data_IF_160123951593
#
_entry.id   IF_160123951593
#
_cell.length_a   1.000
_cell.length_b   1.000
_cell.length_c   1.000
_cell.angle_alpha   90.00
_cell.angle_beta   90.00
_cell.angle_gamma   90.00
#
_symmetry.space_group_name_H-M   'P 1'
#
loop_
_entity.id
_entity.type
_entity.pdbx_description
1 polymer ?
#
# COMPACT_ATOMS: atom_id res chain seq x y z
N UNK A 1 -63.19 28.21 63.37
CA UNK A 1 -61.86 28.41 63.92
C UNK A 1 -61.32 27.22 63.69
N UNK A 2 -60.80 27.37 62.10
CA UNK A 2 -59.71 26.58 62.57
C UNK A 2 -58.87 26.55 60.89
N UNK A 3 -57.23 26.90 61.14
CA UNK A 3 -56.25 27.42 60.29
C UNK A 3 -56.00 26.09 59.47
N UNK A 4 -55.91 26.24 58.16
CA UNK A 4 -54.89 24.98 57.36
C UNK A 4 -54.29 25.52 56.71
N UNK A 5 -52.81 24.85 57.29
CA UNK A 5 -51.39 25.25 56.56
C UNK A 5 -51.82 24.39 55.43
N UNK A 6 -51.08 25.00 54.26
CA UNK A 6 -51.16 24.03 53.23
C UNK A 6 -49.06 23.72 53.35
N UNK A 7 -49.24 22.76 53.34
CA UNK A 7 -47.49 22.05 53.26
C UNK A 7 -47.43 22.06 51.75
N UNK A 8 -46.74 23.14 51.09
CA UNK A 8 -46.51 23.16 50.01
C UNK A 8 -44.70 22.17 49.72
N UNK A 9 -44.88 20.61 50.16
CA UNK A 9 -44.16 19.96 50.05
C UNK A 9 -43.85 18.71 49.49
N UNK A 10 -44.57 18.42 48.31
CA UNK A 10 -43.67 17.49 47.26
C UNK A 10 -44.28 17.16 45.54
N UNK A 11 -43.06 18.13 45.12
CA UNK A 11 -43.27 18.07 43.71
C UNK A 11 -41.52 18.55 43.27
N UNK A 12 -40.63 17.41 43.58
CA UNK A 12 -39.96 17.30 43.03
C UNK A 12 -39.48 15.40 43.14
N UNK A 13 -39.70 15.11 42.39
CA UNK A 13 -39.96 13.50 41.69
C UNK A 13 -39.34 13.43 40.63
N UNK A 14 -37.81 14.04 40.92
CA UNK A 14 -36.62 14.32 40.01
C UNK A 14 -37.08 12.86 38.68
N UNK A 15 -37.14 13.07 37.69
CA UNK A 15 -37.00 12.06 36.53
C UNK A 15 -35.18 12.10 36.33
N UNK A 16 -34.53 11.41 37.12
CA UNK A 16 -32.91 11.41 37.37
C UNK A 16 -33.46 9.47 36.63
N UNK A 17 -33.89 9.40 35.60
CA UNK A 17 -33.44 8.27 34.91
C UNK A 17 -32.14 8.68 34.26
N UNK A 18 -30.87 8.84 35.20
CA UNK A 18 -29.72 8.87 34.38
C UNK A 18 -29.65 8.12 33.19
N UNK A 19 -29.98 8.90 31.81
CA UNK A 19 -29.47 8.05 30.78
C UNK A 19 -27.37 7.73 31.18
N UNK A 20 -27.53 6.50 31.53
CA UNK A 20 -26.05 6.24 31.15
C UNK A 20 -26.22 5.91 29.94
N UNK A 21 -26.01 7.37 28.83
CA UNK A 21 -25.46 7.06 27.79
C UNK A 21 -24.07 5.93 28.01
N UNK A 22 -24.04 4.78 27.94
CA UNK A 22 -22.63 3.90 27.03
C UNK A 22 -21.67 4.93 26.09
N UNK A 23 -20.90 5.66 26.94
CA UNK A 23 -20.00 5.97 25.83
C UNK A 23 -18.92 4.61 25.78
N UNK A 24 -19.56 3.71 25.09
CA UNK A 24 -18.27 2.78 24.51
C UNK A 24 -17.12 3.64 24.29
N UNK A 25 -15.99 3.05 24.69
CA UNK A 25 -14.73 3.54 24.58
C UNK A 25 -14.77 3.29 22.94
N UNK A 26 -14.47 5.33 22.11
CA UNK A 26 -14.53 5.11 21.09
C UNK A 26 -12.95 4.73 20.53
N UNK A 27 -13.00 3.68 20.20
CA UNK A 27 -11.65 3.41 19.71
C UNK A 27 -11.22 4.08 18.36
N UNK A 28 -10.88 5.42 18.06
CA UNK A 28 -10.98 6.00 16.81
C UNK A 28 -9.42 5.11 16.05
N UNK A 29 -9.34 4.08 15.68
CA UNK A 29 -8.42 3.17 15.29
C UNK A 29 -8.05 3.53 13.80
N UNK A 30 -8.25 4.37 13.06
CA UNK A 30 -8.29 4.82 11.49
C UNK A 30 -7.01 5.51 11.28
N UNK A 31 -5.54 4.85 11.42
CA UNK A 31 -3.99 5.81 10.94
C UNK A 31 -4.74 6.07 9.65
N UNK A 32 -4.27 7.70 9.14
CA UNK A 32 -5.26 8.13 7.53
C UNK A 32 -3.47 7.51 6.70
N UNK A 33 -3.94 7.70 5.65
CA UNK A 33 -3.08 7.57 4.43
C UNK A 33 -1.74 7.85 4.56
N UNK A 34 -1.77 8.83 5.01
CA UNK A 34 -0.06 9.35 5.23
C UNK A 34 1.01 8.70 6.47
N UNK A 35 0.09 8.10 7.01
CA UNK A 35 0.52 7.55 8.54
C UNK A 35 0.80 5.99 8.20
N UNK A 36 -0.43 5.96 7.26
CA UNK A 36 -0.58 4.49 6.58
C UNK A 36 1.05 4.47 5.84
N UNK A 37 1.74 5.18 4.95
CA UNK A 37 2.60 5.71 4.04
C UNK A 37 3.49 4.91 4.67
N UNK A 38 3.68 6.07 6.04
CA UNK A 38 5.05 5.79 6.67
C UNK A 38 5.28 4.80 7.42
N UNK A 39 4.38 4.03 7.55
CA UNK A 39 4.26 3.24 8.44
C UNK A 39 4.63 1.78 7.17
N UNK A 40 4.01 1.97 6.54
CA UNK A 40 3.98 0.95 5.26
C UNK A 40 6.02 1.29 4.89
N UNK A 41 6.59 2.42 4.78
CA UNK A 41 7.60 2.75 4.27
C UNK A 41 8.39 2.22 5.19
N UNK A 42 8.60 2.46 6.66
CA UNK A 42 9.46 1.85 7.39
C UNK A 42 9.40 0.15 7.47
N UNK A 43 8.34 -0.76 7.03
CA UNK A 43 8.32 -1.95 7.43
C UNK A 43 8.84 -2.55 6.05
N UNK A 44 9.17 -1.68 4.77
CA UNK A 44 9.71 -2.06 3.64
C UNK A 44 10.90 -1.21 3.52
N UNK A 45 11.67 -0.83 4.52
CA UNK A 45 12.45 0.13 3.62
C UNK A 45 14.18 -0.52 3.69
N UNK A 46 14.27 -1.48 4.04
CA UNK A 46 15.23 -2.49 3.61
C UNK A 46 15.19 -2.87 1.92
N UNK A 47 14.20 -3.10 1.43
CA UNK A 47 13.71 -3.64 -0.05
C UNK A 47 13.89 -2.21 -0.54
N UNK A 48 13.75 -1.13 -0.26
CA UNK A 48 13.70 -0.18 -0.50
C UNK A 48 15.31 0.68 -0.80
N UNK A 49 15.93 0.41 0.24
CA UNK A 49 17.48 0.30 0.66
C UNK A 49 18.02 -0.35 -0.34
N UNK A 50 17.77 -1.66 -0.85
CA UNK A 50 18.24 -2.79 -1.71
C UNK A 50 18.04 -2.40 -3.24
N UNK A 51 16.97 -1.59 -3.73
CA UNK A 51 16.79 -1.52 -4.95
C UNK A 51 17.71 -0.43 -5.43
N UNK A 52 17.93 0.49 -4.25
CA UNK A 52 18.69 1.90 -4.85
C UNK A 52 20.60 0.90 -4.71
N UNK A 53 20.64 0.55 -3.00
CA UNK A 53 22.19 0.39 -3.78
C UNK A 53 22.37 -0.26 -4.98
N UNK A 54 21.53 -1.38 -5.50
CA UNK A 54 21.75 -1.99 -6.70
C UNK A 54 21.25 -1.66 -8.53
N UNK A 55 20.61 -0.41 -8.22
CA UNK A 55 20.78 0.08 -9.34
C UNK A 55 21.75 1.40 -10.03
N UNK A 56 22.37 1.38 -10.94
CA UNK A 56 23.44 2.30 -11.39
C UNK A 56 22.82 3.58 -11.30
N UNK A 57 21.27 3.46 -11.39
CA UNK A 57 20.26 4.85 -11.56
C UNK A 57 20.13 5.65 -10.08
N UNK A 58 20.89 4.95 -9.32
CA UNK A 58 20.51 5.55 -8.01
C UNK A 58 21.48 6.98 -7.54
N UNK A 59 22.52 6.76 -8.29
CA UNK A 59 24.12 7.41 -8.56
C UNK A 59 24.57 7.95 -7.25
N UNK A 60 24.90 6.68 -6.40
CA UNK A 60 25.36 6.82 -4.85
C UNK A 60 26.81 7.43 -5.28
N UNK A 61 27.42 8.21 -4.40
CA UNK A 61 28.88 8.07 -4.21
C UNK A 61 29.24 7.08 -3.57
N UNK A 62 30.43 7.20 -3.22
CA UNK A 62 31.11 6.04 -1.85
C UNK A 62 30.65 6.13 -0.78
N UNK A 63 30.77 7.81 -0.46
CA UNK A 63 30.23 7.83 1.03
C UNK A 63 28.78 7.67 1.37
N UNK A 64 27.75 7.89 0.64
CA UNK A 64 26.50 7.46 0.18
C UNK A 64 26.09 6.38 0.09
N UNK A 65 27.10 5.06 -0.83
CA UNK A 65 26.80 3.68 -0.78
C UNK A 65 27.17 3.15 1.13
N UNK A 66 28.22 3.60 1.20
CA UNK A 66 28.86 3.50 2.85
C UNK A 66 27.95 2.98 3.83
N UNK A 67 27.49 4.82 3.77
CA UNK A 67 26.22 5.01 5.10
C UNK A 67 24.82 3.87 4.79
N UNK A 68 24.15 4.16 3.15
CA UNK A 68 22.98 3.12 3.10
C UNK A 68 22.93 2.11 3.06
N UNK A 69 24.78 1.68 3.19
CA UNK A 69 24.36 0.07 3.37
C UNK A 69 24.87 -0.38 4.69
N UNK A 70 25.29 0.86 6.44
CA UNK A 70 25.20 0.82 7.19
C UNK A 70 23.73 0.76 7.70
N UNK A 71 22.97 1.66 7.05
CA UNK A 71 21.34 1.78 7.35
C UNK A 71 20.87 0.61 7.03
N UNK A 72 21.21 0.11 6.41
CA UNK A 72 20.27 -1.56 5.55
C UNK A 72 20.83 -2.78 6.91
N UNK A 73 22.17 -2.40 7.35
CA UNK A 73 22.42 -3.68 8.05
C UNK A 73 22.25 -3.15 9.29
N UNK A 74 21.89 -2.13 9.92
CA UNK A 74 21.02 -1.53 11.36
C UNK A 74 19.78 -1.95 11.58
N UNK A 75 18.91 -2.06 10.12
CA UNK A 75 17.54 -2.26 10.15
C UNK A 75 16.80 -2.92 11.29
N UNK A 76 17.83 -4.25 11.32
CA UNK A 76 17.36 -5.32 12.34
C UNK A 76 17.58 -4.47 13.94
N UNK A 77 18.50 -3.82 14.20
CA UNK A 77 18.50 -3.20 15.51
C UNK A 77 17.21 -1.61 15.30
N UNK A 78 17.03 -1.41 14.66
CA UNK A 78 15.91 -0.55 14.79
C UNK A 78 14.61 -1.13 15.04
N UNK A 79 14.29 -1.98 14.29
CA UNK A 79 12.98 -2.31 14.49
C UNK A 79 12.48 -3.36 16.21
N UNK A 80 13.65 -3.27 16.82
CA UNK A 80 13.55 -4.05 18.04
C UNK A 80 12.70 -2.69 18.63
N UNK A 81 12.61 -1.48 18.70
CA UNK A 81 12.20 -0.35 19.29
C UNK A 81 10.20 -0.65 18.64
N UNK A 82 9.38 -1.67 19.41
CA UNK A 82 8.07 -1.33 18.91
C UNK A 82 7.48 -0.21 18.73
N UNK A 83 7.88 0.79 19.21
CA UNK A 83 7.30 2.16 19.54
C UNK A 83 8.64 3.42 18.86
N UNK A 84 9.19 2.93 18.09
CA UNK A 84 10.09 3.47 17.36
C UNK A 84 9.71 4.55 16.41
N UNK A 85 8.39 4.35 15.70
CA UNK A 85 7.83 5.02 15.30
C UNK A 85 6.66 5.94 15.50
N UNK A 86 6.84 7.21 16.27
CA UNK A 86 5.57 8.23 16.83
C UNK A 86 5.26 9.11 15.45
N UNK A 87 3.61 9.23 15.60
CA UNK A 87 3.01 10.70 15.15
C UNK A 87 2.46 11.12 15.91
N UNK A 88 3.06 12.48 16.27
CA UNK A 88 2.81 13.39 17.31
C UNK A 88 1.98 14.92 16.66
N UNK A 89 1.33 15.61 16.98
CA UNK A 89 0.65 16.62 16.47
C UNK A 89 1.81 18.40 17.28
N UNK A 90 2.09 18.79 16.11
CA UNK A 90 2.79 19.96 16.87
C UNK A 90 1.69 21.14 17.39
N UNK A 91 0.23 21.25 16.86
CA UNK A 91 -0.90 21.77 17.45
C UNK A 91 -1.13 21.70 18.78
N UNK A 92 -1.17 20.28 19.10
CA UNK A 92 -1.27 19.94 20.58
C UNK A 92 0.11 19.45 21.44
N UNK A 93 1.30 19.75 20.97
CA UNK A 93 2.16 19.64 21.84
C UNK A 93 3.28 20.82 21.15
N UNK A 94 2.89 22.29 21.71
CA UNK A 94 3.97 22.46 20.90
C UNK A 94 5.28 23.31 20.69
N UNK A 95 6.66 23.37 20.09
CA UNK A 95 7.74 23.46 20.17
C UNK A 95 8.38 21.82 20.13
N UNK A 96 7.62 21.18 19.82
CA UNK A 96 8.29 19.64 19.61
C UNK A 96 8.76 19.47 18.32
N UNK A 97 8.70 19.76 17.40
CA UNK A 97 8.79 20.13 15.61
C UNK A 97 9.52 21.17 15.68
N UNK A 98 9.46 22.31 15.90
CA UNK A 98 10.46 23.86 15.90
C UNK A 98 12.01 23.48 16.63
N UNK A 99 12.73 23.70 15.38
CA UNK A 99 14.51 23.73 15.58
C UNK A 99 14.95 24.45 14.90
N UNK A 100 15.68 25.26 15.53
CA UNK A 100 16.23 26.46 15.05
C UNK A 100 15.23 27.56 14.62
N UNK A 101 14.29 27.85 14.88
CA UNK A 101 13.17 28.77 14.34
C UNK A 101 12.34 28.15 13.42
N UNK A 102 12.54 26.83 12.45
CA UNK A 102 11.91 25.37 11.54
C UNK A 102 11.46 24.77 11.95
N UNK A 103 9.83 24.77 11.38
CA UNK A 103 9.26 22.96 11.26
C UNK A 103 9.63 22.42 10.91
N UNK A 104 9.92 21.20 11.32
CA UNK A 104 10.57 19.66 10.79
C UNK A 104 9.47 19.18 10.65
N UNK A 105 9.61 17.70 9.53
CA UNK A 105 8.39 17.23 9.30
C UNK A 105 8.19 15.81 10.07
N UNK A 106 9.82 15.70 10.48
CA UNK A 106 9.95 14.70 11.62
C UNK A 106 11.41 14.82 12.32
N UNK A 107 11.45 13.99 13.50
CA UNK A 107 13.07 14.13 14.24
C UNK A 107 13.41 13.14 14.98
N UNK A 108 14.18 12.97 15.28
CA UNK A 108 15.09 10.95 16.20
C UNK A 108 16.07 11.85 16.83
N UNK A 109 16.25 10.57 17.18
CA UNK A 109 17.65 10.69 18.39
C UNK A 109 19.01 10.45 17.45
N UNK A 110 19.88 10.20 17.98
CA UNK A 110 21.33 9.62 17.41
C UNK A 110 21.84 8.18 17.72
N UNK A 111 20.64 7.48 17.67
CA UNK A 111 21.36 5.81 18.01
C UNK A 111 20.11 5.62 17.55
N UNK A 112 21.03 4.13 17.22
CA UNK A 112 20.26 3.13 16.54
C UNK A 112 19.32 2.48 17.06
N UNK A 113 17.34 2.58 16.63
CA UNK A 113 16.78 2.42 18.02
C UNK A 113 15.77 3.42 18.16
N UNK A 114 16.36 4.76 18.25
CA UNK A 114 15.86 6.40 18.57
C UNK A 114 14.44 6.12 17.87
N UNK A 115 13.72 6.88 18.98
CA UNK A 115 12.22 7.32 18.30
C UNK A 115 12.28 7.98 17.41
N UNK A 116 11.63 8.05 16.08
CA UNK A 116 10.95 8.65 14.80
C UNK A 116 10.04 9.46 14.91
N UNK A 117 9.90 10.55 15.89
CA UNK A 117 8.61 11.51 15.34
C UNK A 117 8.64 11.81 14.16
N UNK A 118 6.87 12.03 14.03
CA UNK A 118 6.94 12.68 12.68
C UNK A 118 5.61 13.24 13.21
N UNK A 119 5.37 14.55 12.68
CA UNK A 119 4.57 15.88 12.62
C UNK A 119 3.22 15.68 11.94
N UNK A 120 2.33 15.03 12.64
CA UNK A 120 1.14 14.97 11.54
C UNK A 120 0.32 15.93 11.26
N UNK A 121 0.84 17.57 11.83
CA UNK A 121 0.20 18.31 11.27
C UNK A 121 0.59 18.54 9.73
N UNK A 122 2.45 18.19 9.35
CA UNK A 122 2.73 18.45 7.93
C UNK A 122 2.69 17.18 7.05
N UNK A 123 2.14 16.20 7.49
CA UNK A 123 1.56 14.67 6.47
C UNK A 123 0.67 15.41 5.30
N UNK A 124 -0.04 15.93 5.60
CA UNK A 124 -1.53 16.60 4.45
C UNK A 124 -1.54 17.96 3.92
N UNK A 125 -1.58 18.22 2.90
CA UNK A 125 -1.21 19.17 1.90
C UNK A 125 -2.87 19.70 1.58
N UNK A 126 -3.30 21.05 1.23
CA UNK A 126 -4.40 21.13 0.39
C UNK A 126 -4.17 21.61 -0.84
N UNK A 127 -4.29 20.69 -1.88
CA UNK A 127 -3.94 20.82 -3.15
C UNK A 127 -4.35 22.30 -3.74
N UNK A 128 -3.49 23.16 -4.45
CA UNK A 128 -4.51 24.67 -4.45
C UNK A 128 -5.40 24.46 -5.80
N UNK A 129 -5.15 23.19 -6.60
CA UNK A 129 -5.78 23.14 -8.13
C UNK A 129 -6.84 22.50 -8.22
N UNK A 130 -6.91 21.27 -7.15
CA UNK A 130 -8.50 20.65 -7.15
C UNK A 130 -9.10 20.73 -5.12
N UNK A 131 -8.28 21.48 -4.55
CA UNK A 131 -8.90 22.18 -3.42
C UNK A 131 -8.70 20.88 -2.73
N UNK A 132 -8.69 19.44 -2.80
CA UNK A 132 -8.57 18.66 -2.01
C UNK A 132 -7.35 18.12 -1.26
N UNK A 133 -7.77 17.63 0.08
CA UNK A 133 -6.29 17.41 0.62
C UNK A 133 -5.65 15.81 0.32
N UNK A 134 -4.50 15.98 -0.18
CA UNK A 134 -3.57 15.41 0.12
C UNK A 134 -2.78 14.82 0.84
N UNK A 135 -2.58 13.42 0.87
CA UNK A 135 -1.31 13.12 2.03
C UNK A 135 -0.15 13.05 1.34
N UNK A 136 1.11 12.69 2.06
CA UNK A 136 2.51 12.35 1.63
C UNK A 136 2.27 11.05 0.81
N UNK A 137 2.97 10.83 -0.31
CA UNK A 137 3.28 9.95 -0.71
C UNK A 137 4.01 8.59 -0.33
N UNK A 138 4.23 7.39 -0.66
CA UNK A 138 5.45 6.61 -0.34
C UNK A 138 7.28 6.86 -0.28
N UNK A 139 7.19 7.62 -1.74
CA UNK A 139 8.20 8.37 -2.02
C UNK A 139 8.80 9.46 -1.14
N UNK A 140 8.22 10.46 -1.17
CA UNK A 140 8.33 11.63 0.35
C UNK A 140 8.74 10.64 1.60
N UNK A 141 7.97 9.13 2.54
CA UNK A 141 7.98 8.91 3.66
C UNK A 141 9.21 8.06 3.85
N UNK A 142 9.47 7.89 2.26
CA UNK A 142 10.71 6.60 2.10
C UNK A 142 11.90 8.19 2.21
N UNK A 143 11.85 8.68 1.46
CA UNK A 143 13.08 9.76 1.84
C UNK A 143 12.96 10.91 3.27
N UNK A 144 12.13 10.80 4.13
CA UNK A 144 12.09 10.93 5.58
C UNK A 144 12.50 10.04 6.11
N UNK A 145 12.09 9.32 6.00
CA UNK A 145 12.70 7.49 6.52
C UNK A 145 13.89 7.59 6.66
N UNK A 146 14.58 7.57 5.25
CA UNK A 146 16.18 7.85 5.11
C UNK A 146 17.16 8.52 6.05
N UNK A 147 16.29 9.70 6.22
CA UNK A 147 16.78 10.89 6.29
C UNK A 147 16.97 10.62 8.43
N UNK A 148 16.02 10.43 8.52
CA UNK A 148 15.40 9.68 10.35
C UNK A 148 16.57 8.71 10.09
N UNK A 149 16.71 7.55 9.97
CA UNK A 149 17.68 6.90 9.96
C UNK A 149 19.28 6.86 9.52
N UNK A 150 19.44 7.79 8.99
CA UNK A 150 20.84 8.45 8.70
C UNK A 150 21.58 9.36 10.12
N UNK A 151 20.89 9.82 11.08
CA UNK A 151 20.81 10.10 12.08
C UNK A 151 20.95 9.40 13.32
N UNK A 152 20.51 7.86 13.16
CA UNK A 152 20.89 6.86 13.82
C UNK A 152 22.19 6.10 13.66
N UNK A 153 22.77 6.46 12.43
CA UNK A 153 23.65 6.33 11.84
C UNK A 153 24.95 7.06 12.26
N UNK A 154 24.75 8.14 13.32
CA UNK A 154 26.10 9.01 13.37
C UNK A 154 25.88 10.02 12.13
N UNK A 155 25.10 9.91 11.26
CA UNK A 155 25.25 11.57 10.26
C UNK A 155 24.91 12.65 10.72
N UNK A 156 25.27 13.93 10.83
CA UNK A 156 24.72 15.11 11.04
C UNK A 156 24.81 16.13 10.34
N UNK A 157 25.21 15.14 8.63
CA UNK A 157 24.97 16.20 7.40
C UNK A 157 23.07 16.54 6.90
N UNK A 158 22.75 17.31 7.04
CA UNK A 158 21.15 16.91 6.82
C UNK A 158 21.14 17.09 5.37
N UNK A 159 22.41 18.00 4.36
CA UNK A 159 22.12 17.69 3.59
C UNK A 159 22.31 16.50 2.39
N UNK A 160 23.51 15.96 3.00
CA UNK A 160 23.73 14.50 2.64
C UNK A 160 22.46 13.45 2.85
N UNK A 161 21.72 13.93 3.97
CA UNK A 161 20.88 12.97 4.69
C UNK A 161 19.58 13.19 3.79
N UNK A 162 19.35 14.39 3.02
CA UNK A 162 17.89 14.96 2.41
C UNK A 162 18.72 13.97 0.82
N UNK A 163 20.13 14.65 0.16
CA UNK A 163 19.99 14.20 -0.80
C UNK A 163 19.84 12.85 -0.94
N UNK A 164 20.45 11.93 -0.04
CA UNK A 164 20.35 10.69 -0.08
C UNK A 164 19.10 10.07 -0.33
N UNK A 165 17.57 10.19 0.81
CA UNK A 165 16.72 10.31 0.63
C UNK A 165 15.61 10.40 -0.41
N UNK A 166 16.43 11.13 -1.14
CA UNK A 166 15.78 12.00 -2.79
C UNK A 166 16.21 10.56 -3.33
N UNK A 167 17.55 10.50 -3.52
CA UNK A 167 18.01 9.17 -4.44
C UNK A 167 16.95 8.24 -4.19
N UNK A 168 17.23 7.84 -3.13
CA UNK A 168 16.12 6.10 -2.62
C UNK A 168 14.81 6.40 -3.06
N UNK A 169 14.32 7.36 -3.03
CA UNK A 169 13.04 7.43 -3.24
C UNK A 169 12.91 8.09 -5.00
N UNK A 170 13.55 8.39 -6.02
CA UNK A 170 13.96 8.51 -7.33
C UNK A 170 13.91 7.04 -7.59
N UNK A 171 14.70 6.03 -7.26
CA UNK A 171 15.22 4.74 -7.62
C UNK A 171 13.49 3.84 -7.20
N UNK A 172 13.20 3.91 -5.94
CA UNK A 172 11.74 3.58 -6.00
C UNK A 172 10.82 4.12 -7.41
N UNK A 173 10.70 5.24 -7.08
CA UNK A 173 9.42 5.73 -8.15
C UNK A 173 9.92 5.00 -9.30
N UNK A 174 11.06 4.83 -10.23
CA UNK A 174 11.78 4.35 -11.28
C UNK A 174 11.17 2.76 -11.35
N UNK A 175 10.98 2.23 -10.16
CA UNK A 175 10.30 0.42 -9.87
C UNK A 175 8.91 0.72 -9.79
N UNK A 176 8.09 1.73 -9.64
CA UNK A 176 6.73 1.38 -9.71
C UNK A 176 6.06 1.97 -10.63
N UNK A 177 5.13 1.40 -10.55
CA UNK A 177 3.84 1.38 -11.70
C UNK A 177 3.04 2.07 -10.90
N UNK A 178 2.13 3.14 -11.20
CA UNK A 178 1.02 3.45 -10.66
C UNK A 178 -0.35 3.46 -12.33
N UNK A 179 -1.14 2.99 -11.43
CA UNK A 179 -2.76 2.71 -12.52
C UNK A 179 -3.38 3.71 -11.28
N UNK A 180 -3.90 4.63 -11.74
CA UNK A 180 -5.21 5.65 -11.25
C UNK A 180 -6.92 5.77 -11.57
N UNK A 181 -7.48 5.22 -11.39
CA UNK A 181 -9.02 4.43 -11.54
C UNK A 181 -9.46 5.95 -12.47
N UNK A 182 -9.48 6.98 -11.90
CA UNK A 182 -9.53 8.34 -12.89
C UNK A 182 -8.33 9.13 -12.99
N UNK A 183 -8.36 9.71 -14.22
CA UNK A 183 -7.08 10.66 -14.11
C UNK A 183 -7.07 12.20 -12.88
N UNK A 184 -8.55 12.56 -12.66
CA UNK A 184 -8.30 13.52 -11.63
C UNK A 184 -8.17 13.32 -10.43
N UNK A 185 -8.25 11.86 -9.96
CA UNK A 185 -8.94 11.66 -8.55
C UNK A 185 -7.54 10.74 -8.14
N UNK A 186 -7.28 10.73 -6.83
CA UNK A 186 -6.41 9.53 -5.92
C UNK A 186 -6.85 9.03 -5.49
N UNK A 187 -8.79 9.09 -5.55
CA UNK A 187 -9.56 8.42 -4.10
C UNK A 187 -9.14 6.99 -4.55
N UNK A 188 -8.94 6.43 -5.76
CA UNK A 188 -8.63 5.00 -5.94
C UNK A 188 -7.78 4.66 -7.33
N UNK A 189 -6.49 4.65 -6.56
CA UNK A 189 -5.35 3.97 -7.61
C UNK A 189 -4.62 2.73 -7.05
N UNK A 190 -4.03 2.00 -7.82
CA UNK A 190 -3.13 0.67 -7.89
C UNK A 190 -1.54 0.80 -7.77
N UNK A 191 -0.80 1.14 -6.98
CA UNK A 191 0.92 1.69 -6.37
C UNK A 191 1.44 -0.31 -7.21
N UNK A 192 2.15 -0.31 -8.01
CA UNK A 192 3.06 -2.10 -7.97
C UNK A 192 4.76 -1.88 -8.19
N UNK A 193 5.20 -1.62 -7.37
CA UNK A 193 6.87 -1.94 -6.96
C UNK A 193 7.48 -3.19 -7.68
N UNK A 194 8.15 -3.04 -8.59
CA UNK A 194 8.79 -4.36 -9.14
C UNK A 194 9.85 -4.29 -8.36
N UNK A 195 10.32 -5.86 -7.99
CA UNK A 195 11.86 -6.23 -7.25
C UNK A 195 12.90 -5.66 -8.35
N UNK A 196 14.19 -5.94 -7.64
CA UNK A 196 15.53 -5.63 -9.06
C UNK A 196 15.54 -6.54 -9.50
N UNK A 197 14.99 -7.69 -8.99
CA UNK A 197 15.12 -9.07 -10.23
C UNK A 197 13.95 -9.77 -10.67
N UNK A 198 13.80 -10.37 -11.72
CA UNK A 198 12.54 -11.21 -12.47
C UNK A 198 12.56 -12.62 -11.10
N UNK A 199 13.41 -12.58 -9.95
CA UNK A 199 12.88 -13.83 -9.25
C UNK A 199 12.34 -12.70 -8.15
N UNK A 200 12.64 -11.90 -8.21
CA UNK A 200 11.46 -11.00 -6.69
C UNK A 200 10.06 -11.19 -6.79
N UNK A 201 9.01 -10.98 -6.08
CA UNK A 201 7.56 -10.61 -5.82
C UNK A 201 7.34 -9.19 -5.96
N UNK A 202 6.56 -8.64 -6.98
CA UNK A 202 6.37 -7.27 -6.73
C UNK A 202 5.39 -6.80 -5.51
N UNK A 203 5.60 -5.74 -4.84
CA UNK A 203 4.71 -5.28 -3.85
C UNK A 203 3.70 -4.53 -5.10
N UNK A 204 2.34 -4.92 -4.09
CA UNK A 204 1.19 -4.48 -5.17
C UNK A 204 0.37 -3.85 -3.87
N UNK A 205 -0.11 -2.67 -4.06
CA UNK A 205 -0.83 -1.77 -3.00
C UNK A 205 -1.85 -1.17 -3.87
N UNK A 206 -3.35 -1.37 -3.15
CA UNK A 206 -4.72 -0.83 -3.61
C UNK A 206 -4.88 0.19 -3.18
N UNK A 207 -4.78 1.50 -3.18
CA UNK A 207 -5.56 2.57 -2.21
C UNK A 207 -6.92 2.81 -2.80
N UNK A 208 -7.51 2.69 -1.65
CA UNK A 208 -9.30 3.21 -1.77
C UNK A 208 -9.48 4.06 -0.77
N UNK A 209 -9.57 5.13 -1.49
CA UNK A 209 -9.53 6.67 -0.28
C UNK A 209 -8.46 6.92 0.72
N UNK A 210 -9.10 6.38 1.78
CA UNK A 210 -8.48 6.52 2.91
C UNK A 210 -7.64 5.42 3.17
N UNK A 211 -8.07 4.06 2.54
CA UNK A 211 -7.71 2.73 2.81
C UNK A 211 -6.20 2.13 1.82
N UNK A 212 -5.30 1.58 2.57
CA UNK A 212 -4.70 1.13 1.82
C UNK A 212 -4.61 -0.85 1.99
N UNK A 213 -4.60 -1.06 0.65
CA UNK A 213 -4.58 -2.63 0.89
C UNK A 213 -3.33 -3.40 0.28
N UNK A 214 -2.67 -4.18 0.90
CA UNK A 214 -1.61 -4.77 0.56
C UNK A 214 -2.11 -6.48 -0.13
N UNK A 215 -1.93 -6.54 -1.61
CA UNK A 215 -2.32 -7.17 -2.06
C UNK A 215 -1.14 -8.52 -2.39
N UNK A 216 0.14 -8.81 -1.75
CA UNK A 216 1.32 -8.87 -2.50
C UNK A 216 1.06 -10.31 -1.70
N UNK A 217 0.70 -10.84 -0.95
CA UNK A 217 0.58 -11.93 -0.46
C UNK A 217 -0.42 -13.03 -0.99
N UNK A 218 -1.34 -12.28 -1.37
CA UNK A 218 -2.47 -13.17 -1.81
C UNK A 218 -2.34 -13.07 -3.72
N UNK A 219 -1.67 -12.37 -4.09
CA UNK A 219 -0.86 -12.57 -5.53
C UNK A 219 0.38 -13.24 -5.77
N UNK A 220 0.97 -13.53 -4.92
CA UNK A 220 2.37 -14.45 -5.02
C UNK A 220 1.21 -16.24 -4.61
N UNK A 221 0.73 -15.99 -3.78
CA UNK A 221 0.01 -17.32 -3.11
C UNK A 221 -0.81 -17.86 -4.95
N UNK A 222 -1.00 -17.07 -5.31
CA UNK A 222 -2.41 -17.62 -6.82
C UNK A 222 -1.28 -17.96 -7.86
N UNK A 223 -0.20 -17.65 -8.36
CA UNK A 223 0.55 -17.76 -8.86
C UNK A 223 1.28 -19.16 -9.12
N UNK A 224 0.76 -19.68 -10.54
CA UNK A 224 1.62 -20.73 -10.67
C UNK A 224 2.14 -20.89 -12.41
N UNK A 225 3.16 -21.84 -12.63
CA UNK A 225 4.14 -22.44 -13.37
C UNK A 225 3.50 -23.54 -13.98
N UNK A 226 3.40 -23.26 -15.40
CA UNK A 226 2.33 -24.70 -16.17
C UNK A 226 3.33 -24.94 -17.02
N UNK A 227 3.59 -26.42 -16.46
CA UNK A 227 4.46 -27.19 -17.13
C UNK A 227 3.68 -27.24 -18.05
N UNK A 228 4.50 -27.21 -19.23
CA UNK A 228 3.74 -27.32 -20.62
C UNK A 228 3.60 -29.26 -20.84
N UNK A 229 2.52 -30.05 -20.82
CA UNK A 229 2.57 -31.26 -21.75
C UNK A 229 2.54 -30.94 -23.12
N UNK A 230 3.19 -31.52 -23.71
CA UNK A 230 4.13 -31.68 -25.06
C UNK A 230 2.59 -31.59 -26.52
N UNK A 231 2.10 -30.88 -27.46
CA UNK A 231 0.97 -30.82 -28.48
C UNK A 231 2.01 -32.70 -28.92
N UNK A 232 1.64 -33.30 -28.57
CA UNK A 232 1.51 -34.81 -29.39
C UNK A 232 0.53 -34.92 -30.23
N UNK A 233 0.81 -35.30 -31.36
CA UNK A 233 -0.99 -35.54 -32.24
C UNK A 233 -0.68 -37.13 -32.78
N UNK A 234 -0.69 -37.91 -31.65
CA UNK A 234 -0.86 -39.02 -31.28
C UNK A 234 -2.01 -39.77 -30.31
N UNK A 235 -2.80 -40.21 -30.57
CA UNK A 235 -3.69 -41.29 -29.59
C UNK A 235 -2.45 -42.03 -28.34
N UNK A 236 -2.51 -41.33 -27.98
CA UNK A 236 -2.15 -42.13 -25.99
C UNK A 236 -2.91 -41.83 -25.41
N UNK A 237 -3.55 -42.84 -24.32
CA UNK A 237 -4.51 -42.37 -23.50
C UNK A 237 -3.87 -42.13 -21.96
N UNK A 238 -4.43 -41.49 -21.33
CA UNK A 238 -4.08 -41.38 -19.72
C UNK A 238 -2.89 -41.79 -19.21
N UNK A 239 -1.97 -40.39 -18.98
CA UNK A 239 -2.09 -39.42 -17.56
C UNK A 239 -1.12 -38.24 -18.20
N UNK A 240 -1.54 -37.10 -18.63
CA UNK A 240 -0.85 -36.19 -19.02
C UNK A 240 -1.12 -35.24 -17.44
N UNK A 241 0.19 -35.92 -16.74
CA UNK A 241 0.42 -34.93 -15.03
C UNK A 241 1.16 -33.60 -15.36
N UNK A 242 -0.28 -32.58 -15.58
CA UNK A 242 -0.54 -30.96 -15.04
C UNK A 242 0.84 -30.61 -13.61
N UNK A 243 2.68 -30.77 -14.09
CA UNK A 243 2.33 -30.56 -12.78
C UNK A 243 2.58 -28.98 -12.48
N UNK A 244 1.96 -27.98 -11.73
CA UNK A 244 2.28 -26.76 -11.19
C UNK A 244 3.28 -26.39 -9.97
N UNK A 245 4.37 -26.08 -10.34
CA UNK A 245 5.27 -25.21 -9.65
C UNK A 245 5.05 -24.12 -9.47
N UNK A 246 5.38 -23.36 -8.31
CA UNK A 246 5.34 -22.44 -8.03
C UNK A 246 6.80 -21.09 -8.72
N UNK A 247 6.26 -20.06 -8.83
CA UNK A 247 7.44 -19.21 -9.73
C UNK A 247 8.17 -18.99 -8.24
N UNK A 248 9.28 -18.57 -8.34
CA UNK A 248 10.32 -18.32 -7.94
C UNK A 248 10.75 -16.74 -8.07
N UNK A 249 9.90 -15.95 -8.72
CA UNK A 249 9.40 -14.35 -9.08
C UNK A 249 8.27 -13.82 -9.86
N UNK A 250 8.03 -12.68 -9.84
CA UNK A 250 7.24 -12.26 -11.18
C UNK A 250 7.69 -10.83 -11.05
N UNK A 251 7.23 -10.20 -12.68
CA UNK A 251 6.60 -8.89 -12.88
C UNK A 251 5.07 -8.62 -13.10
N UNK A 252 4.88 -7.78 -12.61
CA UNK A 252 3.15 -7.44 -12.62
C UNK A 252 3.31 -5.62 -13.41
N UNK A 253 3.34 -5.48 -14.51
CA UNK A 253 3.26 -4.76 -15.23
C UNK A 253 2.02 -4.24 -16.46
N UNK A 254 2.09 -2.94 -17.35
CA UNK A 254 0.92 -2.81 -18.22
C UNK A 254 -0.53 -2.74 -17.32
N UNK A 255 -0.07 -2.42 -16.06
CA UNK A 255 -1.66 -2.05 -15.00
C UNK A 255 -2.66 -1.23 -15.35
N UNK A 256 -3.62 -1.28 -15.36
CA UNK A 256 -5.02 -1.16 -16.01
C UNK A 256 -6.20 -1.42 -15.09
N UNK A 257 -7.44 -0.08 -14.90
CA UNK A 257 -8.02 -0.77 -14.01
C UNK A 257 -9.12 -0.60 -15.26
N UNK A 258 -9.93 -1.77 -15.26
CA UNK A 258 -10.83 -2.73 -16.71
C UNK A 258 -12.18 -1.89 -16.17
N UNK A 259 -13.09 -1.63 -17.24
CA UNK A 259 -13.98 -1.31 -17.97
C UNK A 259 -15.06 -0.91 -16.55
N UNK A 260 -15.27 0.44 -15.59
CA UNK A 260 -16.14 0.49 -14.58
C UNK A 260 -17.41 1.23 -15.01
N UNK A 261 -18.60 -0.08 -14.75
CA UNK A 261 -19.64 1.01 -14.65
C UNK A 261 -20.05 1.89 -13.27
N UNK A 262 -19.33 3.19 -13.56
CA UNK A 262 -19.68 4.11 -12.73
C UNK A 262 -21.05 4.58 -12.39
N UNK A 263 -22.17 5.04 -13.24
CA UNK A 263 -23.21 5.25 -13.32
C UNK A 263 -23.89 3.95 -12.58
N UNK A 264 -23.72 2.92 -12.09
CA UNK A 264 -24.33 1.76 -11.38
C UNK A 264 -24.09 1.64 -9.64
N UNK A 265 -23.16 2.82 -9.55
CA UNK A 265 -21.98 2.78 -8.31
C UNK A 265 -22.65 3.97 -7.40
N UNK A 266 -23.24 5.21 -8.09
CA UNK A 266 -23.91 6.14 -7.45
C UNK A 266 -25.31 5.57 -7.01
N UNK A 267 -26.38 4.57 -7.22
CA UNK A 267 -27.56 4.27 -7.39
C UNK A 267 -27.26 2.79 -6.63
N UNK A 268 -26.57 2.47 -6.29
CA UNK A 268 -26.25 0.86 -5.35
C UNK A 268 -25.39 0.76 -4.56
N UNK A 269 -24.82 1.94 -3.86
CA UNK A 269 -24.04 2.32 -2.96
C UNK A 269 -22.71 1.25 -2.77
N UNK A 270 -22.49 0.62 -4.13
CA UNK A 270 -21.98 -0.18 -3.89
C UNK A 270 -21.12 -0.56 -5.73
N UNK A 271 -19.87 -0.79 -5.85
CA UNK A 271 -18.89 -0.64 -6.56
C UNK A 271 -18.16 -2.08 -6.84
N UNK A 272 -17.71 -2.98 -7.93
CA UNK A 272 -16.83 -3.51 -8.13
C UNK A 272 -15.58 -3.31 -9.11
N UNK A 273 -14.07 -3.14 -8.39
CA UNK A 273 -13.12 -2.86 -8.93
C UNK A 273 -12.58 -3.83 -9.19
N UNK A 274 -12.25 -3.73 -10.71
CA UNK A 274 -10.97 -4.72 -11.21
C UNK A 274 -9.82 -4.00 -11.78
N UNK A 275 -8.88 -4.31 -11.40
CA UNK A 275 -7.13 -4.35 -11.47
C UNK A 275 -6.92 -5.45 -12.46
N UNK A 276 -6.59 -4.64 -13.83
CA UNK A 276 -5.60 -6.29 -14.72
C UNK A 276 -4.15 -5.90 -14.87
N UNK A 277 -3.65 -6.70 -15.17
CA UNK A 277 -2.23 -6.47 -15.94
C UNK A 277 -1.64 -7.53 -16.65
N UNK A 278 -0.66 -7.03 -17.02
CA UNK A 278 0.55 -8.32 -17.78
C UNK A 278 1.22 -9.12 -16.71
N UNK A 279 1.57 -9.72 -16.91
CA UNK A 279 2.49 -10.90 -15.89
C UNK A 279 3.10 -11.69 -16.87
N UNK A 280 4.44 -11.74 -15.93
CA UNK A 280 5.58 -12.20 -16.46
C UNK A 280 6.27 -13.12 -14.94
N UNK A 281 6.57 -14.61 -15.06
CA UNK A 281 6.99 -15.09 -14.04
C UNK A 281 8.30 -15.90 -14.64
N UNK A 282 8.91 -16.21 -13.14
CA UNK A 282 10.09 -17.15 -12.90
C UNK A 282 9.71 -18.19 -12.87
N UNK A 283 10.15 -19.40 -13.32
CA UNK A 283 9.69 -20.79 -13.26
C UNK A 283 10.64 -22.01 -13.31
N UNK A 284 11.55 -21.63 -13.70
CA UNK A 284 12.89 -22.59 -13.25
C UNK A 284 13.93 -22.37 -14.81
N UNK A 285 14.79 -23.17 -14.15
CA UNK A 285 16.45 -22.50 -15.09
C UNK A 285 15.82 -23.16 -17.20
N UNK A 286 15.18 -23.96 -17.21
CA UNK A 286 14.87 -25.15 -18.24
C UNK A 286 13.97 -24.00 -18.83
N UNK A 287 12.98 -23.28 -18.67
CA UNK A 287 12.31 -22.06 -19.59
C UNK A 287 13.06 -21.41 -20.53
N UNK A 288 12.88 -22.04 -21.47
CA UNK A 288 13.46 -21.45 -23.08
C UNK A 288 12.44 -20.28 -23.28
N UNK A 289 12.96 -18.79 -23.42
CA UNK A 289 12.88 -17.48 -23.65
C UNK A 289 11.46 -17.87 -25.23
N UNK A 290 11.06 -18.78 -25.58
CA UNK A 290 10.49 -18.58 -26.81
C UNK A 290 8.77 -19.06 -26.31
N UNK A 291 8.81 -19.80 -25.09
CA UNK A 291 7.18 -19.56 -24.55
C UNK A 291 7.19 -18.28 -23.66
N UNK A 292 6.96 -17.34 -24.57
CA UNK A 292 7.09 -15.77 -24.15
C UNK A 292 5.85 -15.30 -23.26
N UNK A 293 5.94 -14.88 -22.30
CA UNK A 293 4.79 -14.63 -21.51
C UNK A 293 4.12 -13.48 -21.16
N UNK A 294 3.92 -13.35 -22.89
CA UNK A 294 2.70 -12.09 -22.94
C UNK A 294 1.19 -12.58 -23.16
N UNK A 295 1.49 -13.80 -22.83
CA UNK A 295 -0.08 -14.38 -21.92
C UNK A 295 -0.89 -14.28 -21.04
N UNK A 296 0.31 -13.93 -19.96
CA UNK A 296 -0.59 -14.02 -18.63
C UNK A 296 -0.96 -13.20 -17.97
N UNK A 297 -1.66 -13.00 -17.16
CA UNK A 297 -3.11 -11.70 -16.91
C UNK A 297 -3.30 -11.95 -15.63
N UNK A 298 -3.11 -11.20 -14.55
CA UNK A 298 -3.01 -10.75 -13.38
C UNK A 298 -4.44 -10.12 -13.13
N UNK A 299 -5.44 -10.51 -12.49
CA UNK A 299 -6.90 -9.78 -12.51
C UNK A 299 -7.09 -9.68 -11.11
N UNK A 300 -6.94 -8.38 -10.22
CA UNK A 300 -6.89 -8.57 -8.77
C UNK A 300 -8.66 -7.76 -8.91
N UNK A 301 -9.65 -8.15 -8.06
CA UNK A 301 -11.11 -7.84 -7.85
C UNK A 301 -11.18 -7.48 -6.41
N UNK A 302 -11.64 -6.11 -6.24
CA UNK A 302 -12.63 -5.91 -5.16
C UNK A 302 -13.72 -4.80 -5.08
N UNK A 303 -14.50 -5.17 -4.29
CA UNK A 303 -15.68 -4.69 -4.07
C UNK A 303 -15.20 -2.86 -2.76
N UNK A 304 -16.36 -2.06 -3.55
CA UNK A 304 -16.40 -1.33 -2.40
C UNK A 304 -17.88 -0.55 -1.88
N UNK A 305 -17.84 -0.11 -0.90
CA UNK A 305 -19.42 0.36 -0.59
C UNK A 305 -19.24 1.68 0.34
N UNK A 306 -20.52 2.26 0.08
CA UNK A 306 -20.48 3.54 0.90
C UNK A 306 -21.13 3.38 2.95
N UNK A 307 -20.17 3.74 3.44
CA UNK A 307 -20.03 3.19 4.70
C UNK A 307 -20.23 4.85 5.15
N UNK A 308 -21.01 5.05 6.88
CA UNK A 308 -20.96 5.96 7.53
C UNK A 308 -19.54 5.93 8.27
N UNK A 309 -19.07 7.19 8.27
CA UNK A 309 -17.72 7.85 9.15
C UNK A 309 -18.14 8.29 10.41
N UNK A 310 -17.42 8.27 11.14
CA UNK A 310 -17.50 8.44 12.79
C UNK A 310 -18.41 9.89 12.82
N UNK A 311 -18.11 10.88 11.49
CA UNK A 311 -18.47 11.82 11.03
C UNK A 311 -20.58 12.01 10.66
N UNK A 312 -20.86 10.62 10.57
CA UNK A 312 -21.97 9.88 9.50
C UNK A 312 -22.11 10.53 8.12
N UNK A 313 -20.95 10.87 7.97
CA UNK A 313 -20.95 11.04 6.63
C UNK A 313 -20.77 9.95 5.50
N UNK A 314 -21.49 10.04 4.46
CA UNK A 314 -21.33 8.52 3.55
C UNK A 314 -20.35 8.39 2.89
N UNK A 315 -19.27 7.79 3.14
CA UNK A 315 -17.88 7.65 2.36
C UNK A 315 -17.64 6.46 1.86
N UNK A 316 -16.83 6.59 0.81
CA UNK A 316 -16.82 4.80 0.04
C UNK A 316 -15.73 4.16 0.67
N UNK A 317 -16.26 3.47 1.29
CA UNK A 317 -14.64 2.07 1.98
C UNK A 317 -14.70 0.75 0.88
N UNK A 318 -13.25 0.14 1.05
CA UNK A 318 -13.51 -1.34 0.64
C UNK A 318 -14.57 -2.55 1.82
N UNK A 319 -14.95 -3.33 1.03
CA UNK A 319 -15.54 -4.07 1.21
C UNK A 319 -14.56 -5.54 1.89
N UNK A 320 -14.05 -5.00 3.21
CA UNK A 320 -13.27 -6.40 3.93
C UNK A 320 -13.86 -7.82 3.23
N UNK A 321 -12.85 -8.66 3.20
CA UNK A 321 -12.95 -10.30 2.42
C UNK A 321 -13.68 -10.28 1.10
N UNK A 322 -14.02 -8.97 0.29
CA UNK A 322 -13.89 -8.55 -1.31
C UNK A 322 -13.08 -9.37 -2.18
N UNK A 323 -11.60 -9.12 -1.67
CA UNK A 323 -10.65 -8.79 -2.00
C UNK A 323 -10.29 -10.19 -3.12
N UNK A 324 -10.25 -10.62 -4.67
CA UNK A 324 -9.99 -12.07 -4.96
C UNK A 324 -9.12 -11.69 -6.24
N UNK A 325 -7.77 -12.77 -5.82
CA UNK A 325 -6.88 -12.74 -7.08
C UNK A 325 -6.84 -13.48 -8.31
N UNK A 326 -7.26 -13.30 -9.33
CA UNK A 326 -7.13 -14.70 -9.91
C UNK A 326 -5.81 -14.53 -11.29
N UNK A 327 -5.16 -15.60 -11.64
CA UNK A 327 -4.22 -16.00 -12.73
C UNK A 327 -4.78 -16.03 -13.93
N UNK A 328 -4.76 -15.77 -14.85
CA UNK A 328 -5.35 -15.91 -16.25
C UNK A 328 -4.25 -15.93 -17.57
N UNK A 329 -4.72 -16.84 -17.98
CA UNK A 329 -4.11 -17.22 -19.34
C UNK A 329 -4.59 -17.70 -20.58
N UNK A 330 -4.67 -16.64 -21.52
CA UNK A 330 -5.26 -16.35 -22.73
C UNK A 330 -4.02 -16.92 -23.81
N UNK A 331 -4.26 -18.02 -24.32
CA UNK A 331 -3.21 -18.41 -25.15
C UNK A 331 -3.63 -17.54 -27.01
N UNK A 332 -2.61 -17.43 -27.58
CA UNK A 332 -3.04 -16.82 -29.08
C UNK A 332 -3.63 -18.38 -30.04
N UNK A 333 -3.52 -19.69 -30.03
CA UNK A 333 -4.00 -20.60 -30.23
C UNK A 333 -5.61 -21.02 -30.33
N UNK A 334 -6.13 -20.00 -29.08
CA UNK A 334 -7.74 -20.38 -29.18
C UNK A 334 -8.40 -19.80 -30.50
N UNK A 335 -7.78 -18.80 -31.49
CA UNK A 335 -8.04 -18.26 -32.66
C UNK A 335 -7.60 -19.29 -33.76
N UNK A 336 -7.32 -19.98 -33.82
CA UNK A 336 -7.06 -21.49 -34.70
C UNK A 336 -7.77 -22.06 -34.38
N UNK A 337 -9.34 -21.72 -35.05
CA UNK A 337 -10.38 -23.26 -35.07
C UNK A 337 -9.61 -23.78 -36.25
N UNK A 338 -9.12 -25.16 -36.13
CA UNK A 338 -8.63 -25.95 -37.47
C UNK A 338 -9.97 -26.15 -38.39
N UNK A 339 -9.93 -25.77 -39.16
CA UNK A 339 -11.71 -26.11 -40.16
C UNK A 339 -11.63 -27.42 -41.01
N UNK A 340 -10.84 -28.09 -39.78
CA UNK A 340 -10.78 -29.39 -40.76
C UNK A 340 -10.93 -30.45 -40.08
N UNK A 341 -11.87 -30.43 -39.54
CA UNK A 341 -12.01 -31.79 -37.95
C UNK A 341 -13.71 -31.52 -37.84
N UNK A 342 -14.56 -31.13 -38.72
CA UNK A 342 -15.99 -31.27 -38.46
C UNK A 342 -16.56 -32.63 -39.38
N UNK A 343 -15.80 -33.05 -40.15
CA UNK A 343 -16.83 -34.46 -40.87
C UNK A 343 -15.93 -35.73 -40.85
N UNK A 344 -15.59 -36.77 -39.63
CA UNK A 344 -15.72 -37.45 -39.27
C UNK A 344 -16.57 -38.53 -38.53
#
# INVERSE_FOLDING_TARGET
MRAYVFSTTLLLIIFVFLGKSFAGDEVNNGGGISEGNIAKSYLNLERYIDLCLNLPSCSLNKEEQALLSDIKSGLKGEYQNKKQLQFISERLNPGTFVIDGEMKIAKTGDEIGSVIMVNKDLLYHKNSRTGLTEGIGLEKAVQILVHEMGHHHGQKDHTLLDLLGAKVSMSLSKNMITAKLLAESEGVKAVVINGKSEEEFPQILIYVFDQIIDVTAKFKKVLKCKSLGLPIPVNLPTDIVISFSKPTGALFHNIYWDKYKFGGMVKKNTGKLVLKGHLSKICGKADNFFFNNKKYKALIRLKIKKKKNDKGQKVWAYEEGSLKVKEDYDPWWKIIRIPFLTDI
#
